data_IF_940258990411
#
_entry.id   IF_940258990411
#
_cell.length_a   1.000
_cell.length_b   1.000
_cell.length_c   1.000
_cell.angle_alpha   90.00
_cell.angle_beta   90.00
_cell.angle_gamma   90.00
#
_symmetry.space_group_name_H-M   'P 1'
#
loop_
_entity.id
_entity.type
_entity.pdbx_description
1 polymer ?
#
# COMPACT_ATOMS: atom_id res chain seq x y z
N UNK A 1 -7.07 -0.43 15.55
CA UNK A 1 -6.97 1.20 16.27
C UNK A 1 -7.61 2.20 15.77
N UNK A 2 -7.98 2.29 14.69
CA UNK A 2 -8.44 3.34 13.66
C UNK A 2 -10.01 3.41 14.15
N UNK A 3 -10.49 1.77 14.26
CA UNK A 3 -12.16 2.04 14.17
C UNK A 3 -12.36 2.70 15.86
N UNK A 4 -11.74 2.17 16.55
CA UNK A 4 -11.63 2.89 18.07
C UNK A 4 -11.73 4.78 17.65
N UNK A 5 -10.96 5.37 17.08
CA UNK A 5 -10.77 6.64 16.66
C UNK A 5 -11.93 7.14 16.05
N UNK A 6 -12.23 6.30 14.80
CA UNK A 6 -13.75 7.09 13.46
C UNK A 6 -14.94 6.53 14.81
N UNK A 7 -14.80 5.86 15.79
CA UNK A 7 -16.21 5.52 16.55
C UNK A 7 -16.39 6.48 17.51
N UNK A 8 -15.27 7.17 18.32
CA UNK A 8 -16.21 8.36 19.18
C UNK A 8 -15.52 9.04 18.11
N UNK A 9 -15.40 9.73 17.07
CA UNK A 9 -15.56 11.10 16.40
C UNK A 9 -17.03 10.60 15.72
N UNK A 10 -17.50 9.72 15.21
CA UNK A 10 -18.78 9.70 15.19
C UNK A 10 -20.14 9.90 15.88
N UNK A 11 -19.75 9.78 17.47
CA UNK A 11 -20.47 9.73 18.79
C UNK A 11 -19.62 11.23 19.59
N UNK A 12 -19.30 12.05 18.99
CA UNK A 12 -18.37 13.42 19.13
C UNK A 12 -19.85 14.61 20.11
N UNK A 13 -21.03 14.93 19.16
CA UNK A 13 -22.11 15.37 19.49
C UNK A 13 -22.33 15.10 20.80
N UNK A 14 -22.53 13.55 21.27
CA UNK A 14 -23.31 12.86 22.11
C UNK A 14 -22.21 12.53 23.00
N UNK A 15 -21.41 12.89 23.11
CA UNK A 15 -19.91 12.53 24.37
C UNK A 15 -19.89 14.25 24.72
N UNK A 16 -19.80 15.29 23.66
CA UNK A 16 -20.01 16.99 24.24
C UNK A 16 -21.10 17.42 24.70
N UNK A 17 -22.28 16.60 24.63
CA UNK A 17 -23.69 17.13 25.67
C UNK A 17 -23.55 16.31 26.64
N UNK A 18 -23.18 15.30 27.08
CA UNK A 18 -22.66 14.29 28.05
C UNK A 18 -22.14 15.11 29.07
N UNK A 19 -20.81 15.47 28.56
CA UNK A 19 -19.67 16.24 29.07
C UNK A 19 -20.81 17.10 29.60
N UNK A 20 -21.77 18.43 28.91
CA UNK A 20 -21.93 19.35 29.27
C UNK A 20 -23.33 19.53 30.25
N UNK A 21 -23.52 18.37 30.39
CA UNK A 21 -24.99 17.74 31.27
C UNK A 21 -24.28 17.34 32.10
N UNK A 22 -23.05 16.87 32.27
CA UNK A 22 -22.79 16.20 33.66
C UNK A 22 -21.23 16.68 34.44
N UNK A 23 -20.67 17.90 33.61
CA UNK A 23 -19.57 18.26 34.05
C UNK A 23 -19.72 18.58 35.80
N UNK A 24 -20.87 19.14 36.17
CA UNK A 24 -20.70 19.67 37.67
C UNK A 24 -21.08 18.91 38.43
N UNK A 25 -21.24 17.44 38.23
CA UNK A 25 -21.54 16.09 38.85
C UNK A 25 -20.06 15.98 39.35
N UNK A 26 -20.05 15.49 40.89
CA UNK A 26 -18.97 14.81 41.93
C UNK A 26 -18.41 13.84 41.14
N UNK A 27 -19.49 12.76 40.80
CA UNK A 27 -19.24 11.34 40.42
C UNK A 27 -18.86 11.20 38.85
N UNK A 28 -18.91 12.55 38.36
CA UNK A 28 -18.24 12.59 37.16
C UNK A 28 -16.70 12.37 36.87
N UNK A 29 -16.30 11.21 36.17
CA UNK A 29 -14.95 11.12 35.87
C UNK A 29 -14.15 12.00 35.49
N UNK A 30 -13.03 11.74 35.93
CA UNK A 30 -12.08 13.12 35.64
C UNK A 30 -11.30 12.78 34.37
N UNK A 31 -11.32 11.29 33.99
CA UNK A 31 -10.86 11.35 32.62
C UNK A 31 -11.58 11.79 31.35
N UNK A 32 -13.17 11.81 31.88
CA UNK A 32 -14.15 12.05 30.71
C UNK A 32 -14.37 13.72 30.59
N UNK A 33 -13.60 14.06 31.11
CA UNK A 33 -13.54 15.56 30.74
C UNK A 33 -13.03 16.11 29.68
N UNK A 34 -12.36 15.69 29.06
CA UNK A 34 -11.68 16.03 27.65
C UNK A 34 -12.68 15.97 26.64
N UNK A 35 -13.86 15.33 26.88
CA UNK A 35 -14.78 15.13 25.83
C UNK A 35 -15.30 16.83 25.62
N UNK A 36 -14.94 18.03 26.86
CA UNK A 36 -15.46 19.31 26.73
C UNK A 36 -14.25 19.97 25.56
N UNK A 37 -13.28 19.60 25.10
CA UNK A 37 -11.49 20.08 24.98
C UNK A 37 -11.93 19.89 23.54
N UNK A 38 -11.81 20.97 22.93
CA UNK A 38 -11.54 21.57 20.86
C UNK A 38 -10.80 20.86 20.82
N UNK A 39 -9.66 21.17 21.12
CA UNK A 39 -8.57 20.22 21.32
C UNK A 39 -8.04 19.11 21.01
N UNK A 40 -8.15 18.01 22.06
CA UNK A 40 -8.52 16.71 21.89
C UNK A 40 -9.66 16.22 20.47
N UNK A 41 -10.74 16.79 20.40
CA UNK A 41 -11.18 16.40 19.07
C UNK A 41 -10.63 16.72 17.78
N UNK A 42 -9.68 17.48 17.62
CA UNK A 42 -8.95 18.07 16.29
C UNK A 42 -7.29 16.89 16.02
N UNK A 43 -6.71 16.92 17.52
CA UNK A 43 -5.94 15.64 17.45
C UNK A 43 -6.50 14.43 17.47
N UNK A 44 -7.63 14.16 17.68
CA UNK A 44 -8.11 12.70 17.19
C UNK A 44 -8.76 12.91 15.75
N UNK A 45 -8.95 13.98 15.05
CA UNK A 45 -9.49 14.06 13.62
C UNK A 45 -8.13 13.61 13.11
N UNK A 46 -6.96 14.29 13.48
CA UNK A 46 -5.38 14.46 12.49
C UNK A 46 -5.26 12.84 12.83
N UNK A 47 -4.99 12.24 14.06
CA UNK A 47 -4.57 11.00 14.56
C UNK A 47 -5.71 10.12 13.78
N UNK A 48 -6.80 9.99 13.33
CA UNK A 48 -7.52 9.44 12.69
C UNK A 48 -6.87 9.18 11.16
N UNK A 49 -7.07 10.45 10.92
CA UNK A 49 -6.44 10.64 9.21
C UNK A 49 -5.04 10.19 8.81
N UNK A 50 -4.28 10.38 10.29
CA UNK A 50 -2.93 9.33 9.75
C UNK A 50 -3.16 8.17 9.41
N UNK A 51 -4.12 7.58 10.42
CA UNK A 51 -3.83 5.80 10.94
C UNK A 51 -4.77 5.15 9.65
N UNK A 52 -5.38 6.19 9.47
CA UNK A 52 -6.79 5.48 8.21
C UNK A 52 -6.09 5.00 7.25
N UNK A 53 -4.98 5.31 5.91
CA UNK A 53 -4.55 4.74 5.27
C UNK A 53 -3.90 3.49 5.64
N UNK A 54 -2.97 3.48 6.80
CA UNK A 54 -2.00 2.39 6.99
C UNK A 54 -3.11 1.31 7.70
N UNK A 55 -3.87 1.19 8.21
CA UNK A 55 -5.24 0.50 8.65
C UNK A 55 -6.14 -0.37 7.27
N UNK A 56 -6.10 0.82 6.10
CA UNK A 56 -6.95 0.20 4.74
C UNK A 56 -5.89 -0.90 4.27
N UNK A 57 -4.41 -0.18 4.08
CA UNK A 57 -3.04 -0.58 3.67
C UNK A 57 -3.22 -2.45 4.33
N UNK A 58 -2.91 -2.54 6.17
CA UNK A 58 -2.70 -3.41 6.76
C UNK A 58 -4.31 -4.75 6.42
N UNK A 59 -5.42 -3.98 6.22
CA UNK A 59 -6.41 -5.09 5.95
C UNK A 59 -6.64 -5.35 4.77
N UNK A 60 -6.00 -4.77 3.39
CA UNK A 60 -5.51 -5.55 1.74
C UNK A 60 -4.49 -6.40 2.19
N UNK A 61 -3.28 -6.23 3.17
CA UNK A 61 -2.30 -6.98 2.97
C UNK A 61 -2.00 -8.10 3.87
N UNK A 62 -3.49 -8.15 4.61
CA UNK A 62 -3.79 -9.08 5.83
C UNK A 62 -4.63 -10.58 5.16
N UNK A 63 -5.02 -9.93 3.96
CA UNK A 63 -5.83 -10.94 3.31
C UNK A 63 -4.52 -12.52 2.94
N UNK A 64 -5.62 -13.45 2.91
CA UNK A 64 -4.39 -14.42 2.02
C UNK A 64 -4.08 -14.49 0.97
N UNK A 65 -4.74 -14.15 0.07
CA UNK A 65 -4.69 -14.07 -1.52
C UNK A 65 -4.01 -12.46 -1.85
N UNK A 66 -3.43 -11.80 -1.32
CA UNK A 66 -2.45 -10.79 -1.45
C UNK A 66 -1.30 -10.81 -2.28
N UNK A 67 -1.00 -9.66 -3.37
CA UNK A 67 -0.38 -9.89 -4.44
C UNK A 67 0.86 -8.30 -3.78
N UNK A 68 2.01 -8.91 -4.74
CA UNK A 68 3.21 -7.76 -4.96
C UNK A 68 2.04 -6.32 -5.16
N UNK A 69 1.15 -6.59 -6.04
CA UNK A 69 0.56 -5.39 -6.63
C UNK A 69 -0.19 -4.79 -5.84
N UNK A 70 -1.08 -5.14 -4.69
CA UNK A 70 -1.70 -4.89 -3.41
C UNK A 70 -0.49 -4.24 -2.79
N UNK A 71 0.75 -4.41 -2.52
CA UNK A 71 1.43 -3.54 -1.92
C UNK A 71 1.72 -2.10 -2.30
N UNK A 72 2.29 -2.45 -3.59
CA UNK A 72 2.66 -1.00 -4.65
C UNK A 72 1.31 -0.17 -4.64
N UNK A 73 0.01 -0.88 -4.57
CA UNK A 73 -1.53 0.02 -4.37
C UNK A 73 -1.31 0.32 -2.65
N UNK A 74 -1.21 -0.20 -1.76
CA UNK A 74 -0.93 0.31 -0.37
C UNK A 74 0.06 1.55 -0.27
N UNK A 75 1.17 1.59 -0.79
CA UNK A 75 1.94 2.29 -0.54
C UNK A 75 1.57 3.69 -1.31
N UNK A 76 1.04 3.58 -2.66
CA UNK A 76 -0.21 4.95 -2.94
C UNK A 76 -0.91 5.14 -2.25
N UNK A 77 -2.17 4.52 -1.47
CA UNK A 77 -2.69 4.93 -0.79
C UNK A 77 -2.16 5.61 0.39
N UNK A 78 -1.75 5.14 1.26
CA UNK A 78 -0.64 5.67 2.08
C UNK A 78 0.21 7.04 1.79
N UNK A 79 0.74 7.07 0.77
CA UNK A 79 1.29 8.56 0.03
C UNK A 79 0.06 9.23 0.07
N UNK A 80 -0.66 9.14 -0.47
CA UNK A 80 -2.11 9.99 -1.01
C UNK A 80 -2.79 10.58 -0.14
N UNK A 81 -3.12 9.55 0.68
CA UNK A 81 -3.34 9.86 2.48
C UNK A 81 -2.79 10.62 2.80
N UNK A 82 -1.40 10.66 3.44
CA UNK A 82 -0.29 11.18 3.89
C UNK A 82 -0.35 12.53 3.21
N UNK A 83 -0.03 13.05 1.98
CA UNK A 83 -0.29 14.38 1.33
C UNK A 83 -1.30 14.98 1.24
N UNK A 84 -2.15 14.62 1.99
CA UNK A 84 -3.52 15.35 2.19
C UNK A 84 -3.19 15.78 3.49
N UNK A 85 -2.58 15.46 4.62
CA UNK A 85 -2.60 16.21 6.09
C UNK A 85 -1.90 17.61 6.14
N UNK A 86 -2.30 18.44 6.58
CA UNK A 86 -1.95 20.00 6.56
C UNK A 86 -0.92 20.11 7.22
N UNK A 87 -0.50 19.40 8.29
CA UNK A 87 0.56 19.85 9.51
C UNK A 87 2.18 19.23 9.30
N UNK A 88 1.57 17.97 8.54
CA UNK A 88 2.69 16.64 8.99
C UNK A 88 2.89 15.85 7.50
N UNK A 89 2.63 16.18 6.60
CA UNK A 89 2.97 15.92 5.08
C UNK A 89 3.99 15.81 4.74
N UNK A 90 4.83 16.76 5.49
CA UNK A 90 6.39 16.36 4.85
C UNK A 90 6.67 15.04 5.11
N UNK A 91 6.82 15.20 7.04
CA UNK A 91 8.12 14.19 7.64
C UNK A 91 7.06 12.70 7.12
N UNK A 92 5.60 13.02 7.21
CA UNK A 92 4.76 11.42 6.81
C UNK A 92 5.23 10.85 5.55
N UNK A 93 5.12 12.24 4.66
CA UNK A 93 5.81 11.60 3.25
C UNK A 93 7.24 11.22 3.29
N UNK A 94 7.56 11.38 3.71
CA UNK A 94 9.46 10.90 4.16
C UNK A 94 9.33 9.79 4.97
N UNK A 95 8.20 9.30 5.47
CA UNK A 95 8.60 7.91 6.35
C UNK A 95 8.02 6.83 5.52
N UNK A 96 7.18 7.19 4.06
CA UNK A 96 6.53 6.44 3.21
C UNK A 96 7.63 6.21 2.55
N UNK A 97 8.32 7.24 1.95
CA UNK A 97 9.67 7.04 0.87
C UNK A 97 10.88 6.52 1.55
N UNK A 98 11.00 6.75 2.65
CA UNK A 98 12.29 6.04 3.22
C UNK A 98 11.80 4.85 3.55
N UNK A 99 10.33 3.74 3.93
CA UNK A 99 10.27 2.70 4.11
C UNK A 99 9.89 2.29 2.49
N UNK A 100 9.66 2.88 1.05
CA UNK A 100 9.64 2.24 0.19
C UNK A 100 10.93 2.23 -0.46
N UNK A 101 11.97 3.12 -0.16
CA UNK A 101 13.30 2.66 -0.66
C UNK A 101 14.02 1.11 0.08
N UNK A 102 14.00 1.31 1.01
CA UNK A 102 14.22 -0.04 1.76
C UNK A 102 13.40 -1.67 0.73
N UNK A 103 12.29 -1.24 0.07
CA UNK A 103 11.67 -2.64 -0.59
C UNK A 103 12.24 -2.92 -2.08
N UNK A 104 12.16 -4.10 -2.85
CA UNK A 104 12.55 -4.40 -4.02
C UNK A 104 11.58 -3.90 -4.74
N UNK A 105 11.60 -2.87 -4.86
CA UNK A 105 10.83 -1.93 -5.84
C UNK A 105 10.54 -2.30 -7.06
N UNK A 106 11.34 -3.22 -7.71
CA UNK A 106 11.75 -3.37 -9.66
C UNK A 106 10.47 -4.45 -9.35
N UNK A 107 10.83 -5.10 -8.54
CA UNK A 107 9.94 -6.65 -8.29
C UNK A 107 8.71 -6.28 -7.50
N UNK A 108 8.25 -5.40 -6.96
CA UNK A 108 6.75 -5.24 -6.61
C UNK A 108 6.48 -4.46 -7.71
N UNK A 109 6.96 -3.36 -8.54
CA UNK A 109 6.68 -2.81 -10.08
C UNK A 109 6.34 -3.77 -10.50
N UNK A 110 6.95 -4.86 -11.27
CA UNK A 110 6.36 -6.22 -11.56
C UNK A 110 5.28 -6.83 -11.19
N UNK A 111 5.75 -6.94 -10.40
CA UNK A 111 3.90 -7.53 -9.60
C UNK A 111 2.82 -6.66 -10.29
N UNK A 112 3.01 -5.10 -9.74
CA UNK A 112 2.11 -4.37 -9.93
C UNK A 112 1.49 -4.34 -11.99
N UNK A 113 2.62 -4.22 -12.41
CA UNK A 113 2.03 -4.26 -13.71
C UNK A 113 1.39 -5.68 -14.22
N UNK A 114 2.21 -6.67 -13.76
CA UNK A 114 1.23 -8.18 -14.23
C UNK A 114 0.08 -8.10 -13.77
N UNK A 115 -0.61 -7.69 -12.71
CA UNK A 115 -1.36 -7.56 -12.33
C UNK A 115 -2.68 -6.88 -13.00
N UNK A 116 -3.69 -7.70 -13.04
CA UNK A 116 -4.65 -7.99 -14.08
C UNK A 116 -5.78 -6.29 -13.79
N UNK A 117 -5.94 -6.56 -12.84
CA UNK A 117 -7.00 -5.19 -12.05
C UNK A 117 -5.68 -3.75 -11.92
N UNK A 118 -5.08 -4.07 -11.86
CA UNK A 118 -3.67 -2.66 -11.31
C UNK A 118 -2.36 -2.14 -12.87
N UNK A 119 -2.79 -3.08 -13.95
CA UNK A 119 -1.61 -3.25 -15.49
C UNK A 119 -2.16 -2.29 -15.96
N UNK A 120 -3.72 -1.16 -16.33
CA UNK A 120 -3.94 -0.32 -16.50
C UNK A 120 -3.62 1.19 -16.17
N UNK A 121 -3.12 1.16 -14.52
CA UNK A 121 -2.54 2.08 -14.09
C UNK A 121 -0.97 2.31 -14.05
N UNK A 122 -0.32 0.84 -14.63
CA UNK A 122 0.90 0.59 -14.61
C UNK A 122 1.41 1.37 -16.06
N UNK A 123 0.36 1.23 -16.81
CA UNK A 123 0.93 1.25 -18.01
C UNK A 123 0.91 2.66 -18.55
N UNK A 124 0.11 3.85 -17.49
CA UNK A 124 0.14 4.96 -17.84
C UNK A 124 1.39 5.73 -16.78
N UNK A 125 2.12 4.94 -15.99
CA UNK A 125 3.28 5.42 -15.30
C UNK A 125 4.78 5.73 -16.24
N UNK A 126 5.51 7.06 -15.92
CA UNK A 126 6.32 7.34 -16.59
C UNK A 126 7.51 6.29 -17.07
N UNK A 127 8.14 6.79 -17.69
CA UNK A 127 9.37 6.12 -17.67
C UNK A 127 10.61 6.69 -16.41
N UNK A 128 11.08 5.82 -15.35
CA UNK A 128 11.81 5.88 -14.46
C UNK A 128 12.69 4.69 -14.22
N UNK A 129 13.37 4.61 -13.02
CA UNK A 129 14.42 3.62 -12.74
C UNK A 129 13.66 2.44 -12.57
N UNK A 130 12.10 2.21 -12.21
CA UNK A 130 11.57 1.46 -11.59
C UNK A 130 9.92 0.61 -12.44
N UNK A 131 9.47 2.06 -12.99
CA UNK A 131 8.49 2.09 -13.95
C UNK A 131 8.79 1.94 -15.20
N UNK A 132 7.73 2.41 -16.16
CA UNK A 132 7.30 2.26 -17.64
C UNK A 132 7.83 1.25 -18.32
N UNK A 133 7.07 1.81 -19.80
CA UNK A 133 7.23 -0.01 -20.18
C UNK A 133 8.60 -0.16 -20.42
N UNK A 134 9.52 0.43 -21.22
CA UNK A 134 11.08 0.25 -21.42
C UNK A 134 11.55 -0.47 -20.08
N UNK A 135 11.28 0.24 -18.77
CA UNK A 135 12.14 -0.16 -17.74
C UNK A 135 11.60 -1.88 -17.48
N UNK A 136 10.06 -1.52 -17.19
CA UNK A 136 10.25 -2.87 -16.70
C UNK A 136 9.81 -3.79 -17.69
N UNK A 137 10.08 -4.33 -19.09
CA UNK A 137 10.26 -5.44 -19.56
C UNK A 137 12.35 -5.39 -19.44
N UNK A 138 12.65 -4.22 -19.28
CA UNK A 138 14.36 -4.72 -18.90
C UNK A 138 14.40 -5.46 -17.20
N UNK A 139 13.35 -5.19 -16.40
CA UNK A 139 13.10 -5.81 -15.15
C UNK A 139 12.67 -7.58 -15.15
N UNK A 140 11.39 -7.69 -16.12
CA UNK A 140 10.97 -8.71 -15.91
C UNK A 140 11.86 -9.63 -16.55
N UNK A 141 13.02 -9.52 -17.66
CA UNK A 141 13.96 -9.95 -17.78
C UNK A 141 14.94 -10.31 -16.99
N UNK A 142 15.62 -9.21 -16.24
CA UNK A 142 16.31 -9.80 -14.84
C UNK A 142 15.86 -10.82 -13.90
N UNK A 143 14.73 -10.37 -13.68
CA UNK A 143 14.13 -11.55 -12.66
C UNK A 143 13.76 -12.88 -13.41
N UNK A 144 12.96 -13.33 -14.35
CA UNK A 144 13.03 -14.12 -15.27
C UNK A 144 14.02 -15.08 -15.53
N UNK A 145 15.19 -14.80 -15.51
CA UNK A 145 16.66 -14.67 -15.55
C UNK A 145 17.19 -15.50 -13.70
N UNK A 146 16.74 -14.60 -12.50
CA UNK A 146 17.28 -14.71 -11.38
C UNK A 146 16.28 -15.53 -11.13
N UNK A 147 15.18 -15.76 -11.26
CA UNK A 147 14.38 -17.05 -10.58
C UNK A 147 14.36 -17.98 -11.16
N UNK A 148 14.19 -18.61 -12.41
CA UNK A 148 14.58 -19.65 -13.17
C UNK A 148 16.25 -20.04 -13.48
N UNK A 149 17.12 -19.10 -13.16
CA UNK A 149 18.15 -20.15 -13.00
C UNK A 149 18.72 -19.95 -14.84
N UNK A 150 18.10 -19.28 -15.78
CA UNK A 150 18.58 -19.31 -17.06
C UNK A 150 19.12 -18.31 -17.37
N UNK A 151 19.69 -18.70 -18.80
CA UNK A 151 19.98 -17.39 -20.16
C UNK A 151 19.47 -17.48 -20.72
N UNK A 152 18.36 -18.57 -20.72
CA UNK A 152 17.82 -18.38 -22.03
C UNK A 152 16.13 -17.80 -21.85
N UNK A 153 16.24 -16.62 -22.57
CA UNK A 153 15.27 -15.46 -22.07
C UNK A 153 13.94 -15.18 -22.90
N UNK A 154 14.02 -16.33 -24.11
CA UNK A 154 13.07 -16.81 -24.39
C UNK A 154 12.41 -15.70 -24.98
N UNK A 155 10.81 -15.33 -25.39
CA UNK A 155 10.01 -14.21 -25.79
C UNK A 155 9.76 -13.23 -24.74
N UNK A 156 10.62 -13.47 -23.45
CA UNK A 156 9.49 -13.03 -22.14
C UNK A 156 9.89 -11.42 -22.10
N UNK A 157 10.87 -10.90 -22.99
CA UNK A 157 10.85 -9.45 -23.19
C UNK A 157 9.75 -8.93 -24.19
N UNK A 158 9.68 -9.89 -24.99
CA UNK A 158 8.63 -9.50 -26.16
C UNK A 158 7.43 -9.20 -25.62
N UNK A 159 7.02 -10.62 -24.96
CA UNK A 159 5.50 -10.78 -24.32
C UNK A 159 5.15 -9.68 -23.36
N UNK A 160 6.52 -9.27 -22.25
CA UNK A 160 5.94 -7.79 -21.40
C UNK A 160 5.77 -6.57 -22.16
N UNK A 161 6.53 -6.40 -23.60
CA UNK A 161 6.25 -5.51 -24.24
C UNK A 161 5.37 -5.34 -24.57
N UNK A 162 4.60 -6.73 -25.46
CA UNK A 162 2.78 -6.69 -25.86
C UNK A 162 2.05 -6.54 -24.49
N UNK A 163 2.27 -6.95 -23.41
CA UNK A 163 1.29 -6.64 -22.51
C UNK A 163 1.15 -5.19 -22.31
N UNK A 164 2.40 -4.52 -21.85
CA UNK A 164 2.20 -3.38 -21.38
C UNK A 164 1.95 -2.28 -23.06
N UNK A 165 1.87 -2.59 -23.93
CA UNK A 165 1.13 -2.56 -24.91
C UNK A 165 -0.21 -2.12 -25.13
N UNK A 166 -1.00 -3.49 -23.78
CA UNK A 166 -2.14 -3.73 -24.01
C UNK A 166 -2.50 -4.90 -25.78
N UNK A 167 -1.50 -5.21 -25.91
CA UNK A 167 -1.35 -6.23 -26.82
C UNK A 167 -1.53 -8.09 -26.56
N UNK A 168 -2.63 -8.46 -26.98
CA UNK A 168 -3.07 -10.22 -26.73
C UNK A 168 -1.82 -11.15 -26.97
N UNK A 169 -1.12 -11.55 -25.80
CA UNK A 169 -0.23 -12.24 -26.08
C UNK A 169 -0.19 -13.81 -26.45
N UNK A 170 0.73 -14.40 -27.51
CA UNK A 170 0.43 -15.78 -26.93
C UNK A 170 0.91 -16.74 -26.33
N UNK A 171 1.75 -16.41 -25.69
CA UNK A 171 2.38 -17.08 -23.99
C UNK A 171 0.79 -17.29 -23.15
N UNK A 172 1.02 -18.19 -22.66
CA UNK A 172 -0.24 -18.27 -21.47
C UNK A 172 -0.22 -17.11 -20.89
N UNK A 173 -1.23 -16.93 -20.05
CA UNK A 173 -1.32 -16.21 -18.59
C UNK A 173 -0.21 -16.70 -17.57
N UNK A 174 -0.21 -18.55 -17.49
CA UNK A 174 0.06 -18.73 -16.91
C UNK A 174 1.75 -18.20 -16.97
N UNK A 175 2.68 -18.41 -17.70
CA UNK A 175 3.98 -18.00 -18.02
C UNK A 175 4.53 -16.86 -17.45
N UNK A 176 3.66 -15.67 -18.17
CA UNK A 176 4.05 -14.22 -17.43
C UNK A 176 3.48 -14.07 -15.94
N UNK A 177 2.39 -14.77 -15.77
CA UNK A 177 1.94 -15.34 -14.25
C UNK A 177 2.70 -15.59 -13.35
N UNK A 178 3.78 -16.57 -14.02
CA UNK A 178 4.77 -17.57 -13.32
C UNK A 178 5.63 -16.78 -12.47
N UNK A 179 5.86 -15.77 -12.99
CA UNK A 179 6.85 -14.46 -12.32
C UNK A 179 5.51 -13.80 -11.39
N UNK A 180 4.46 -13.78 -11.44
CA UNK A 180 3.51 -13.16 -10.25
C UNK A 180 3.09 -14.23 -9.52
N UNK A 181 2.91 -15.71 -9.69
CA UNK A 181 2.51 -16.80 -9.11
C UNK A 181 3.63 -16.64 -7.92
N UNK A 182 5.21 -17.30 -8.37
CA UNK A 182 6.24 -17.19 -7.85
C UNK A 182 6.40 -15.91 -6.95
N UNK A 183 5.34 -14.59 -7.11
CA UNK A 183 5.63 -13.74 -5.90
C UNK A 183 4.31 -13.02 -5.15
N UNK A 184 3.39 -14.13 -5.40
CA UNK A 184 1.71 -14.27 -5.29
C UNK A 184 1.80 -14.07 -3.38
N UNK A 185 2.95 -14.68 -3.29
CA UNK A 185 2.69 -14.67 -1.56
C UNK A 185 3.76 -13.89 -0.65
N UNK A 186 3.94 -12.78 -0.11
CA UNK A 186 4.50 -12.08 0.90
C UNK A 186 5.30 -13.11 1.48
N UNK A 187 4.39 -14.43 2.40
CA UNK A 187 5.13 -15.61 3.15
C UNK A 187 6.31 -16.21 2.65
N UNK A 188 6.26 -16.86 1.40
CA UNK A 188 7.49 -17.20 0.60
C UNK A 188 8.55 -16.67 0.04
N UNK A 189 8.24 -15.03 -0.14
CA UNK A 189 9.29 -14.48 0.02
C UNK A 189 10.03 -14.08 1.24
N UNK A 190 9.40 -13.91 2.18
CA UNK A 190 9.74 -13.79 3.66
C UNK A 190 10.78 -14.92 4.52
N UNK A 191 10.01 -16.10 3.96
CA UNK A 191 10.82 -17.16 4.61
C UNK A 191 11.89 -17.69 3.82
N UNK A 192 12.46 -17.29 3.09
CA UNK A 192 13.41 -17.74 2.00
C UNK A 192 14.80 -16.63 1.92
N UNK A 193 14.34 -15.94 2.77
CA UNK A 193 15.73 -14.35 3.20
C UNK A 193 15.84 -14.91 4.80
N UNK A 194 15.69 -15.77 5.95
CA UNK A 194 16.01 -16.44 6.76
C UNK A 194 17.26 -17.45 6.50
N UNK A 195 16.88 -17.85 5.37
CA UNK A 195 18.35 -19.02 4.89
C UNK A 195 19.53 -18.78 3.96
N UNK A 196 20.25 -18.18 5.05
CA UNK A 196 21.80 -17.35 4.45
C UNK A 196 21.99 -16.94 5.73
#
# INVERSE_FOLDING_TARGET
MQGCLASLLRVQSALQTLYRQYKTNIDFPSQLRVFGESLFWEELKEAEAVIAPISYASFRLQRDENTLGDVVQSFREIYEGFQQHLVRRNKLVECVEHRWAQCEQPLFMIGFALHPVYAEIARELPETAVSGTGTLCKIAVYYFRRLFSTEDICEIRRDMLAWMKGRFTRTKPSEVLSIAVNTATCERLFTCSQSV
#
